data_IF_535109853606
#
_entry.id   IF_535109853606
#
_cell.length_a   1.000
_cell.length_b   1.000
_cell.length_c   1.000
_cell.angle_alpha   90.00
_cell.angle_beta   90.00
_cell.angle_gamma   90.00
#
_symmetry.space_group_name_H-M   'P 1'
#
loop_
_entity.id
_entity.type
_entity.pdbx_description
1 polymer ?
#
# COMPACT_ATOMS: atom_id res chain seq x y z
N UNK A 1 -13.20 -4.93 -6.09
CA UNK A 1 -12.04 -3.60 -5.99
C UNK A 1 -12.32 -3.20 -4.97
N UNK A 2 -11.49 -3.46 -3.71
CA UNK A 2 -11.17 -3.23 -2.93
C UNK A 2 -11.16 -1.60 -2.86
N UNK A 3 -11.82 -0.94 -1.91
CA UNK A 3 -11.80 -0.01 -1.63
C UNK A 3 -10.85 0.60 0.10
N UNK A 4 -9.97 0.79 -0.11
CA UNK A 4 -9.11 0.74 0.55
C UNK A 4 -9.19 1.67 2.01
N UNK A 5 -9.69 2.85 1.37
CA UNK A 5 -10.40 3.77 2.49
C UNK A 5 -11.56 3.68 3.28
N UNK A 6 -12.27 2.55 2.54
CA UNK A 6 -13.67 1.77 3.75
C UNK A 6 -13.21 0.62 4.46
N UNK A 7 -12.16 -0.26 3.95
CA UNK A 7 -11.51 -0.94 4.64
C UNK A 7 -10.75 -0.59 6.04
N UNK A 8 -9.89 -0.14 6.01
CA UNK A 8 -8.65 0.98 6.85
C UNK A 8 -9.14 2.28 6.91
N UNK A 9 -9.88 2.72 7.49
CA UNK A 9 -10.16 3.93 7.43
C UNK A 9 -8.77 5.03 8.75
N UNK A 10 -8.75 4.22 9.74
CA UNK A 10 -7.56 4.49 10.42
C UNK A 10 -5.90 4.65 10.12
N UNK A 11 -6.28 3.83 9.18
CA UNK A 11 -5.06 4.32 8.19
C UNK A 11 -4.75 5.55 6.95
N UNK A 12 -5.98 6.44 7.21
CA UNK A 12 -6.07 7.68 5.99
C UNK A 12 -6.80 8.40 7.53
N UNK A 13 -6.56 8.71 8.16
CA UNK A 13 -7.02 9.90 9.26
C UNK A 13 -5.80 10.79 9.40
N UNK A 14 -6.05 12.05 9.13
CA UNK A 14 -5.14 13.21 9.18
C UNK A 14 -4.41 13.30 7.72
N UNK A 15 -4.44 12.27 6.78
CA UNK A 15 -3.84 12.55 5.37
C UNK A 15 -5.07 13.78 4.80
N UNK A 16 -4.49 14.63 3.67
CA UNK A 16 -5.79 15.45 2.98
C UNK A 16 -6.68 14.19 1.92
N UNK A 17 -7.13 14.88 1.44
CA UNK A 17 -8.20 14.39 0.07
C UNK A 17 -7.09 14.04 -1.17
N UNK A 18 -6.08 14.68 -1.50
CA UNK A 18 -5.15 14.28 -2.64
C UNK A 18 -4.49 13.10 -2.63
N UNK A 19 -4.02 13.08 -1.33
CA UNK A 19 -3.18 11.73 -0.62
C UNK A 19 -3.95 10.51 -0.84
N UNK A 20 -5.05 10.77 0.39
CA UNK A 20 -6.10 10.12 0.23
C UNK A 20 -6.68 9.22 -1.81
N UNK A 21 -7.08 9.86 -2.51
CA UNK A 21 -7.33 9.83 -3.67
C UNK A 21 -6.00 8.87 -4.11
N UNK A 22 -4.76 9.70 -3.92
CA UNK A 22 -3.33 9.13 -4.89
C UNK A 22 -3.32 7.70 -4.42
N UNK A 23 -3.24 7.63 -2.86
CA UNK A 23 -3.72 5.58 -2.19
C UNK A 23 -4.15 4.93 -2.87
N UNK A 24 -5.40 5.42 -3.12
CA UNK A 24 -6.90 4.74 -3.12
C UNK A 24 -6.47 4.50 -4.83
N UNK A 25 -5.92 5.40 -5.33
CA UNK A 25 -5.77 4.89 -7.16
C UNK A 25 -4.75 4.43 -7.49
N UNK A 26 -3.70 4.29 -6.59
CA UNK A 26 -2.18 3.13 -6.70
C UNK A 26 -3.02 1.79 -6.49
N UNK A 27 -3.90 1.69 -5.69
CA UNK A 27 -4.30 0.08 -4.69
C UNK A 27 -5.15 0.11 -6.44
N UNK A 28 -6.03 0.75 -6.60
CA UNK A 28 -7.20 0.68 -7.86
C UNK A 28 -6.43 -0.50 -8.94
N UNK A 29 -5.13 0.45 -9.33
CA UNK A 29 -4.18 0.32 -9.99
C UNK A 29 -3.61 -1.31 -10.19
N UNK A 30 -2.91 -1.56 -8.91
CA UNK A 30 -2.43 -2.76 -8.51
C UNK A 30 -3.46 -3.63 -8.57
N UNK A 31 -4.31 -4.05 -8.05
CA UNK A 31 -5.84 -4.62 -8.06
C UNK A 31 -6.28 -5.10 -9.65
N UNK A 32 -5.90 -4.39 -10.43
CA UNK A 32 -5.96 -4.33 -12.01
C UNK A 32 -5.22 -5.35 -12.44
N UNK A 33 -3.73 -5.29 -11.80
CA UNK A 33 -2.63 -6.05 -12.09
C UNK A 33 -2.95 -7.71 -11.41
N UNK A 34 -3.75 -7.94 -10.65
CA UNK A 34 -4.33 -9.13 -9.78
C UNK A 34 -3.47 -8.62 -8.45
N UNK A 35 -2.89 -8.30 -7.87
CA UNK A 35 -2.43 -7.59 -6.56
C UNK A 35 -2.95 -7.17 -5.80
N UNK A 36 -3.88 -8.06 -4.92
CA UNK A 36 -5.13 -7.33 -3.76
C UNK A 36 -3.81 -6.38 -3.03
N UNK A 37 -4.20 -5.77 -2.57
CA UNK A 37 -3.83 -4.59 -1.34
C UNK A 37 -4.04 -5.63 0.19
N UNK A 38 -2.99 -5.23 0.78
CA UNK A 38 -3.01 -6.07 1.90
C UNK A 38 -2.88 -4.55 3.11
N UNK A 39 -2.72 -4.53 4.50
CA UNK A 39 -2.81 -3.73 5.40
C UNK A 39 -1.45 -3.19 6.06
N UNK A 40 -0.55 -3.94 5.53
CA UNK A 40 0.09 -3.51 5.52
C UNK A 40 1.04 -2.84 4.43
N UNK A 41 0.60 -3.50 3.31
CA UNK A 41 1.02 -2.33 1.79
C UNK A 41 0.60 -0.88 2.14
N UNK A 42 -0.70 -0.92 2.48
CA UNK A 42 -1.41 0.29 2.66
C UNK A 42 -0.51 1.06 3.63
N UNK A 43 -0.48 0.60 4.92
CA UNK A 43 0.19 1.59 5.76
C UNK A 43 1.89 1.76 5.16
N UNK A 44 2.33 0.85 4.88
CA UNK A 44 3.45 1.99 4.06
C UNK A 44 3.22 2.86 2.92
N UNK A 45 2.12 2.87 2.31
CA UNK A 45 2.10 3.73 1.42
C UNK A 45 1.52 4.78 1.49
N UNK A 46 0.79 4.82 2.93
CA UNK A 46 0.27 6.06 4.00
C UNK A 46 1.70 6.44 4.44
N UNK A 47 2.46 6.19 5.18
CA UNK A 47 3.51 6.39 5.76
C UNK A 47 4.65 7.35 4.62
N UNK A 48 4.72 6.82 3.69
CA UNK A 48 5.58 7.41 2.25
C UNK A 48 4.73 8.36 2.47
N UNK A 49 3.64 8.41 1.96
CA UNK A 49 2.94 9.78 1.92
C UNK A 49 2.81 11.22 2.42
N UNK A 50 2.62 10.53 4.00
CA UNK A 50 3.47 11.76 5.28
C UNK A 50 4.66 11.62 5.52
N UNK A 51 5.93 11.36 4.40
CA UNK A 51 7.11 11.47 4.58
C UNK A 51 7.58 10.93 5.98
N UNK A 52 7.03 10.04 6.58
CA UNK A 52 7.54 9.35 7.86
C UNK A 52 8.43 8.11 7.73
N UNK A 53 8.64 7.77 5.60
CA UNK A 53 9.18 6.97 5.39
C UNK A 53 9.35 7.50 4.06
N UNK A 54 10.89 7.34 3.54
CA UNK A 54 11.83 7.89 2.31
C UNK A 54 10.70 6.63 1.12
N UNK A 55 11.34 7.36 0.22
CA UNK A 55 10.56 6.80 -1.17
C UNK A 55 11.47 5.59 -1.55
N UNK A 56 12.67 5.52 -0.70
CA UNK A 56 13.76 4.01 -1.10
C UNK A 56 13.46 3.24 -0.31
N UNK A 57 13.10 3.48 0.94
CA UNK A 57 12.60 2.59 2.46
C UNK A 57 11.09 1.95 1.73
N UNK A 58 10.49 2.56 1.15
CA UNK A 58 8.88 2.36 0.60
C UNK A 58 8.91 1.02 -0.84
N UNK A 59 10.09 1.46 -1.23
CA UNK A 59 10.40 0.35 -2.15
C UNK A 59 11.04 -0.84 -1.94
N UNK A 60 12.36 -1.02 -0.70
CA UNK A 60 12.99 -1.74 -0.35
C UNK A 60 11.94 -2.72 0.67
N UNK A 61 10.64 -2.02 1.63
CA UNK A 61 9.40 -2.79 1.66
C UNK A 61 8.48 -3.24 1.09
N UNK A 62 8.31 -3.21 -0.24
CA UNK A 62 7.57 -3.52 -1.11
C UNK A 62 8.17 -4.91 -1.53
N UNK A 63 9.40 -4.56 -2.10
CA UNK A 63 10.05 -6.02 -2.60
C UNK A 63 10.35 -6.64 -1.69
N UNK A 64 10.85 -6.60 -0.28
CA UNK A 64 10.65 -7.84 0.76
C UNK A 64 9.54 -7.96 0.93
N UNK A 65 8.21 -7.37 1.08
CA UNK A 65 7.15 -8.48 0.68
C UNK A 65 6.78 -9.71 -0.37
N UNK A 66 7.20 -8.80 -1.51
CA UNK A 66 7.06 -9.62 -2.92
C UNK A 66 7.91 -10.51 -2.81
N UNK A 67 9.32 -10.50 -2.52
CA UNK A 67 9.95 -11.83 -2.34
C UNK A 67 9.43 -12.77 -1.04
N UNK A 68 9.31 -12.04 -0.30
CA UNK A 68 8.53 -13.23 1.21
C UNK A 68 7.28 -13.96 0.32
N UNK A 69 6.16 -13.48 -0.44
CA UNK A 69 5.18 -13.76 -0.87
C UNK A 69 5.11 -14.50 -1.66
N UNK A 70 6.44 -14.56 -2.92
CA UNK A 70 6.93 -15.97 -4.10
C UNK A 70 7.51 -16.79 -3.39
N UNK A 71 8.63 -16.44 -2.23
CA UNK A 71 8.98 -17.76 -1.19
C UNK A 71 8.18 -18.69 -0.52
N UNK A 72 6.87 -18.11 -0.16
CA UNK A 72 5.78 -18.73 0.60
C UNK A 72 4.80 -19.86 -0.43
N UNK A 73 4.92 -19.31 -2.04
CA UNK A 73 4.38 -20.47 -3.04
C UNK A 73 5.35 -20.58 -3.66
N UNK A 74 6.68 -20.73 -2.66
CA UNK A 74 7.82 -22.05 -3.88
C UNK A 74 7.73 -23.10 -2.98
N UNK A 75 6.98 -23.27 -1.70
CA UNK A 75 7.42 -24.54 -0.88
C UNK A 75 6.25 -25.17 -0.86
#
# INVERSE_FOLDING_TARGET
MIDVVAEWPELFEGLDERDTEGIRAACASSQLEGRAPTFEGVADLVANARGEITHEEFIARAIARAEAQVGRSAR
#
